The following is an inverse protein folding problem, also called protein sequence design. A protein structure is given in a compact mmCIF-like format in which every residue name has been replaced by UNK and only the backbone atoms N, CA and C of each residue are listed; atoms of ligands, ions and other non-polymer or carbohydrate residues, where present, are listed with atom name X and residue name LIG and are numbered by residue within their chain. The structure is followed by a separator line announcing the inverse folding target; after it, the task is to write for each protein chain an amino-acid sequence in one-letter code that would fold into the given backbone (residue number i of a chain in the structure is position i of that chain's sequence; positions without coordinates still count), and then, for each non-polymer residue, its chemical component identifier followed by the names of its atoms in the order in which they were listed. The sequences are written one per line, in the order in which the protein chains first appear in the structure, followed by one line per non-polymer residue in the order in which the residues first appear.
data_IF_275123678544
#
_entry.id   IF_275123678544
#
_cell.length_a   1.000
_cell.length_b   1.000
_cell.length_c   1.000
_cell.angle_alpha   90.00
_cell.angle_beta   90.00
_cell.angle_gamma   90.00
#
_symmetry.space_group_name_H-M   'P 1'
#
loop_
_entity.id
_entity.type
_entity.pdbx_description
1 polymer ?
#
# COMPACT_ATOMS: atom_id res chain seq x y z
N UNK A 1 14.02 6.73 3.62
CA UNK A 1 13.34 5.57 4.01
C UNK A 1 11.69 5.61 4.41
N UNK A 2 10.85 5.10 3.11
CA UNK A 2 9.40 5.03 3.31
C UNK A 2 8.76 4.21 4.39
N UNK A 3 9.19 4.60 5.56
CA UNK A 3 8.53 3.47 6.68
C UNK A 3 6.95 2.78 6.51
N UNK A 4 6.34 3.83 5.80
CA UNK A 4 4.57 3.14 6.70
C UNK A 4 4.33 2.40 5.19
N UNK A 5 5.01 2.68 4.06
CA UNK A 5 5.14 1.23 3.37
C UNK A 5 5.57 -0.37 3.58
N UNK A 6 6.45 -0.44 4.33
CA UNK A 6 6.81 -1.27 5.00
C UNK A 6 6.27 -1.94 6.19
N UNK A 7 5.17 -1.35 6.54
CA UNK A 7 4.67 -1.58 8.10
C UNK A 7 3.74 -3.11 7.25
N UNK A 8 2.78 -3.10 6.38
CA UNK A 8 2.04 -4.25 6.26
C UNK A 8 2.71 -5.42 6.27
N UNK A 9 4.07 -5.68 5.96
CA UNK A 9 4.81 -6.72 5.24
C UNK A 9 5.03 -6.68 6.51
N UNK A 10 6.14 -6.09 7.18
CA UNK A 10 6.85 -6.58 8.65
C UNK A 10 6.00 -6.94 9.58
N UNK A 11 4.31 -6.04 9.85
CA UNK A 11 3.60 -7.27 10.94
C UNK A 11 3.00 -8.36 10.56
N UNK A 12 3.27 -8.37 8.55
CA UNK A 12 2.70 -10.44 8.59
C UNK A 12 3.75 -10.81 9.05
N UNK A 13 4.76 -11.07 8.73
CA UNK A 13 6.08 -11.65 9.31
C UNK A 13 6.25 -11.33 10.64
N UNK A 14 6.00 -10.65 12.08
CA UNK A 14 5.94 -10.57 12.79
C UNK A 14 5.18 -11.18 13.95
N UNK A 15 3.52 -11.21 12.89
CA UNK A 15 2.41 -12.03 13.24
C UNK A 15 2.68 -13.62 13.13
N UNK A 16 3.44 -13.91 12.21
CA UNK A 16 3.98 -15.42 11.63
C UNK A 16 4.71 -15.98 12.11
N UNK A 17 6.04 -14.87 12.90
CA UNK A 17 7.05 -16.09 13.21
C UNK A 17 7.20 -15.80 14.57
N UNK A 18 7.52 -16.64 15.01
CA UNK A 18 7.37 -17.42 16.67
C UNK A 18 8.35 -16.05 17.33
N UNK A 19 8.76 -15.40 18.35
CA UNK A 19 9.24 -14.77 19.34
C UNK A 19 10.80 -14.71 19.40
N UNK A 20 11.15 -15.39 19.33
CA UNK A 20 12.99 -16.13 19.33
C UNK A 20 13.02 -15.59 17.84
N UNK A 21 12.63 -16.13 16.64
CA UNK A 21 12.97 -16.22 15.59
C UNK A 21 12.91 -14.47 15.03
N UNK A 22 11.46 -13.84 15.22
CA UNK A 22 10.81 -12.64 14.81
C UNK A 22 12.63 -12.06 13.94
N UNK A 23 13.50 -11.35 15.11
CA UNK A 23 14.80 -10.41 14.71
C UNK A 23 15.65 -11.63 13.08
N UNK A 24 15.45 -12.55 13.11
CA UNK A 24 16.00 -12.87 12.13
C UNK A 24 15.29 -12.98 10.84
N UNK A 25 14.05 -13.63 10.93
CA UNK A 25 13.40 -13.49 9.80
C UNK A 25 13.08 -11.77 8.94
N UNK A 26 12.93 -11.14 9.84
CA UNK A 26 12.64 -9.17 9.78
C UNK A 26 14.03 -9.12 9.21
N UNK A 27 14.99 -9.76 9.96
CA UNK A 27 16.50 -9.35 9.07
C UNK A 27 17.12 -10.15 7.67
N UNK A 28 17.04 -11.13 7.72
CA UNK A 28 16.59 -11.95 6.32
C UNK A 28 15.74 -11.17 5.13
N UNK A 29 14.00 -10.74 5.55
CA UNK A 29 13.30 -10.36 4.58
C UNK A 29 13.84 -8.62 4.27
N UNK A 30 15.12 -7.93 4.92
CA UNK A 30 15.50 -6.60 4.75
C UNK A 30 16.39 -6.88 3.93
N UNK A 31 17.54 -7.92 4.59
CA UNK A 31 18.65 -7.94 3.67
C UNK A 31 18.32 -8.11 1.89
N UNK A 32 17.80 -9.42 2.02
CA UNK A 32 17.03 -9.61 0.11
C UNK A 32 16.11 -8.61 0.16
N UNK A 33 15.26 -7.36 0.23
CA UNK A 33 14.82 -6.45 0.21
C UNK A 33 15.78 -5.50 -0.48
N UNK A 34 16.66 -5.06 0.32
CA UNK A 34 18.19 -3.92 0.35
C UNK A 34 18.92 -5.24 -0.78
N UNK A 35 19.33 -5.86 -0.98
CA UNK A 35 19.68 -6.69 -2.07
C UNK A 35 19.25 -6.49 -3.41
N UNK A 36 18.07 -6.57 -3.44
CA UNK A 36 17.20 -5.65 -4.51
C UNK A 36 16.99 -5.13 -5.64
N UNK A 37 17.01 -3.93 -3.81
CA UNK A 37 16.90 -2.24 -4.19
C UNK A 37 17.80 -1.58 -4.47
N UNK A 38 19.11 -1.94 -4.21
CA UNK A 38 20.85 -1.66 -4.85
C UNK A 38 20.73 -1.47 -5.87
N UNK A 39 21.22 -2.32 -6.74
CA UNK A 39 20.42 -2.69 -8.29
C UNK A 39 19.82 -1.69 -8.87
N UNK A 40 18.31 -1.75 -8.44
CA UNK A 40 17.22 -1.16 -9.39
C UNK A 40 17.89 0.29 -8.73
N UNK A 41 18.35 0.65 -7.68
CA UNK A 41 18.45 2.27 -7.33
C UNK A 41 19.67 2.80 -8.50
N UNK A 42 20.75 2.09 -8.19
CA UNK A 42 22.02 2.46 -9.17
C UNK A 42 21.46 2.35 -11.00
N UNK A 43 20.60 1.49 -11.74
CA UNK A 43 19.86 1.45 -12.58
C UNK A 43 19.56 3.17 -12.91
N UNK A 44 18.39 3.21 -11.82
CA UNK A 44 17.55 4.45 -11.58
C UNK A 44 18.34 5.71 -11.58
N UNK A 45 19.37 5.53 -11.10
CA UNK A 45 20.34 6.81 -11.04
C UNK A 45 21.26 6.79 -12.49
N UNK A 46 21.78 5.81 -13.17
CA UNK A 46 21.99 5.83 -14.43
C UNK A 46 20.99 6.40 -15.90
N UNK A 47 19.83 5.49 -15.40
CA UNK A 47 18.63 6.42 -16.02
C UNK A 47 18.48 8.31 -16.08
N UNK A 48 18.57 8.53 -14.94
CA UNK A 48 18.61 9.56 -14.40
C UNK A 48 20.03 10.43 -15.61
N UNK A 49 21.17 10.18 -14.86
CA UNK A 49 21.90 10.60 -15.76
C UNK A 49 21.70 10.70 -17.30
N UNK A 50 21.00 10.28 -17.64
CA UNK A 50 20.97 9.66 -19.01
C UNK A 50 20.24 10.43 -19.53
N UNK A 51 18.78 11.07 -18.13
CA UNK A 51 18.06 12.13 -19.34
C UNK A 51 18.34 13.37 -18.32
N UNK A 52 19.42 13.96 -18.12
CA UNK A 52 19.93 14.95 -18.17
C UNK A 52 20.73 15.34 -18.73
N UNK A 53 21.57 14.42 -19.67
CA UNK A 53 22.10 14.67 -20.55
C UNK A 53 21.37 14.74 -22.00
N UNK A 54 19.74 15.15 -21.88
CA UNK A 54 19.09 15.64 -22.93
C UNK A 54 19.38 17.38 -23.02
N UNK A 55 19.35 17.48 -24.29
CA UNK A 55 19.00 19.13 -24.15
C UNK A 55 18.24 19.61 -23.46
N UNK A 56 18.21 20.05 -22.44
CA UNK A 56 17.04 21.05 -22.02
C UNK A 56 16.32 22.26 -22.70
N UNK A 57 15.00 21.63 -22.92
CA UNK A 57 14.25 22.92 -23.70
C UNK A 57 13.53 23.75 -23.83
N UNK A 58 14.44 24.44 -22.09
CA UNK A 58 13.39 25.43 -21.46
C UNK A 58 13.70 25.29 -20.06
N UNK A 59 13.62 26.89 -19.67
CA UNK A 59 13.93 27.14 -17.93
C UNK A 59 13.29 26.34 -16.54
N UNK A 60 12.50 25.48 -17.02
CA UNK A 60 11.50 24.38 -16.37
C UNK A 60 13.00 24.03 -14.97
N UNK A 61 12.45 23.52 -13.90
CA UNK A 61 12.99 23.42 -12.60
C UNK A 61 12.28 22.16 -12.56
N UNK A 62 12.03 21.42 -13.51
CA UNK A 62 11.08 20.19 -13.55
C UNK A 62 11.48 19.47 -14.20
N UNK A 63 12.09 17.93 -13.85
CA UNK A 63 12.03 16.96 -14.24
C UNK A 63 11.38 16.25 -15.84
N UNK A 64 10.98 17.24 -16.90
CA UNK A 64 10.16 16.89 -17.79
C UNK A 64 9.96 15.23 -18.28
N UNK A 65 11.26 15.48 -19.09
CA UNK A 65 11.20 13.34 -19.12
C UNK A 65 11.15 12.44 -17.93
N UNK A 66 11.45 12.92 -17.23
CA UNK A 66 11.00 11.86 -15.77
C UNK A 66 9.42 11.88 -15.74
N UNK A 67 9.02 13.22 -15.48
CA UNK A 67 7.83 13.35 -15.34
C UNK A 67 6.83 12.16 -16.54
N UNK A 68 7.64 12.22 -18.08
CA UNK A 68 6.83 11.55 -19.02
C UNK A 68 6.65 10.41 -18.86
N UNK A 69 8.00 9.66 -18.39
CA UNK A 69 8.38 8.29 -18.00
C UNK A 69 7.14 8.06 -17.03
N UNK A 70 7.51 8.55 -15.77
CA UNK A 70 6.26 8.28 -14.60
C UNK A 70 4.55 8.22 -15.27
N UNK A 71 4.56 9.51 -16.07
CA UNK A 71 2.83 9.38 -16.44
C UNK A 71 2.39 8.42 -17.53
N UNK A 72 3.72 7.70 -18.13
CA UNK A 72 3.61 6.61 -19.46
C UNK A 72 3.24 5.06 -18.43
N UNK A 73 4.00 4.71 -17.46
CA UNK A 73 4.36 4.14 -16.58
C UNK A 73 2.62 3.89 -15.90
N UNK A 74 2.51 5.17 -15.45
CA UNK A 74 1.06 5.28 -14.95
C UNK A 74 -0.24 4.72 -15.10
N UNK A 75 -0.50 4.85 -16.51
CA UNK A 75 -1.14 4.28 -17.42
C UNK A 75 -1.26 2.65 -18.20
N UNK A 76 -0.17 2.08 -17.39
CA UNK A 76 0.03 1.06 -18.05
C UNK A 76 -0.56 -0.37 -16.78
N UNK A 77 -1.11 -1.05 -17.92
CA UNK A 77 -2.15 -2.50 -17.12
C UNK A 77 -0.73 -2.85 -16.32
N UNK A 78 0.98 -3.30 -16.26
CA UNK A 78 1.64 -3.48 -16.01
C UNK A 78 1.57 -3.04 -14.39
N UNK A 79 1.54 -2.05 -14.47
CA UNK A 79 1.89 -1.59 -13.16
C UNK A 79 0.74 -1.72 -11.83
N UNK A 80 -0.41 -1.99 -12.59
CA UNK A 80 -1.86 -2.73 -11.97
C UNK A 80 -1.08 -3.91 -11.50
N UNK A 81 -0.87 -4.98 -12.42
CA UNK A 81 -0.14 -6.37 -12.26
C UNK A 81 1.06 -6.20 -10.60
N UNK A 82 1.91 -4.81 -10.65
CA UNK A 82 2.91 -4.96 -9.71
C UNK A 82 1.81 -4.63 -8.92
N UNK A 83 1.26 -3.79 -9.12
CA UNK A 83 0.33 -3.07 -7.61
C UNK A 83 -0.51 -4.64 -6.63
N UNK A 84 -0.61 -5.17 -7.77
CA UNK A 84 -1.51 -6.37 -6.91
C UNK A 84 -0.87 -7.65 -6.36
N UNK A 85 0.42 -7.63 -6.84
CA UNK A 85 1.25 -8.67 -6.58
C UNK A 85 2.31 -8.19 -5.34
N UNK A 86 2.14 -6.81 -5.00
CA UNK A 86 2.91 -5.80 -3.82
C UNK A 86 1.93 -6.27 -2.62
N UNK A 87 0.51 -6.72 -2.72
CA UNK A 87 -0.22 -6.42 -1.52
C UNK A 87 -0.35 -8.31 -0.85
N UNK A 88 -0.03 -9.20 -2.26
CA UNK A 88 0.02 -10.73 -2.04
C UNK A 88 0.79 -11.08 -0.56
N UNK A 89 0.65 -12.07 0.32
CA UNK A 89 1.00 -12.59 1.26
C UNK A 89 0.86 -14.04 1.24
N UNK A 90 2.02 -14.31 0.86
CA UNK A 90 2.15 -16.13 0.39
C UNK A 90 2.52 -16.55 2.06
N UNK A 91 1.80 -17.99 2.25
CA UNK A 91 1.96 -19.17 3.61
C UNK A 91 3.43 -19.11 3.55
N UNK A 92 4.23 -18.57 5.00
CA UNK A 92 5.52 -18.63 5.50
C UNK A 92 5.18 -19.69 6.24
N UNK A 93 6.37 -20.84 6.25
CA UNK A 93 6.89 -22.22 7.36
C UNK A 93 7.05 -21.33 8.69
N UNK A 94 6.54 -21.99 9.31
CA UNK A 94 7.10 -21.49 11.17
C UNK A 94 8.43 -22.63 11.51
N UNK A 95 8.63 -23.48 10.91
CA UNK A 95 9.92 -23.79 11.84
C UNK A 95 11.05 -24.28 10.65
N UNK A 96 12.17 -24.64 11.16
CA UNK A 96 13.53 -25.07 10.42
C UNK A 96 14.22 -24.33 9.39
N UNK A 97 14.89 -24.53 8.54
CA UNK A 97 15.27 -24.14 7.21
C UNK A 97 14.61 -23.53 6.45
N UNK A 98 13.19 -24.00 6.22
CA UNK A 98 11.77 -23.66 6.13
C UNK A 98 11.65 -22.02 5.94
N UNK A 99 11.57 -21.94 6.95
CA UNK A 99 11.27 -20.36 7.41
C UNK A 99 12.07 -19.29 7.08
N UNK A 100 13.29 -19.68 6.98
CA UNK A 100 14.63 -18.41 7.02
C UNK A 100 14.14 -18.67 5.26
N UNK A 101 14.11 -19.50 4.44
CA UNK A 101 14.55 -19.59 2.90
C UNK A 101 13.11 -18.90 2.69
N UNK A 102 11.80 -19.29 2.94
CA UNK A 102 10.49 -18.56 2.79
C UNK A 102 10.64 -16.96 3.06
N UNK A 103 10.96 -16.67 4.06
CA UNK A 103 11.47 -14.90 4.61
C UNK A 103 12.64 -14.35 3.37
N UNK A 104 13.37 -15.08 2.49
CA UNK A 104 13.91 -14.66 1.57
C UNK A 104 13.42 -14.59 0.21
N UNK A 105 12.90 -15.45 0.22
CA UNK A 105 12.03 -15.77 -1.02
C UNK A 105 10.81 -14.18 -1.16
N UNK A 106 10.04 -14.46 0.48
CA UNK A 106 9.35 -13.25 0.68
C UNK A 106 10.17 -12.16 -0.04
N UNK A 107 10.97 -11.93 0.85
CA UNK A 107 11.61 -10.60 0.79
C UNK A 107 12.13 -10.33 -0.87
N UNK A 108 12.65 -11.28 -1.61
CA UNK A 108 13.16 -10.52 -2.77
C UNK A 108 11.82 -10.77 -3.98
N UNK A 109 10.92 -11.34 -3.33
CA UNK A 109 9.62 -11.04 -4.15
C UNK A 109 9.11 -9.56 -4.15
N UNK A 110 8.32 -9.43 -2.80
CA UNK A 110 8.28 -8.12 -2.53
C UNK A 110 9.07 -6.95 -2.99
N UNK A 111 10.74 -7.01 -2.83
CA UNK A 111 11.31 -6.43 -3.48
C UNK A 111 11.14 -5.97 -4.98
N UNK A 112 11.13 -6.90 -5.77
CA UNK A 112 10.82 -6.94 -7.21
C UNK A 112 9.65 -5.92 -7.44
N UNK A 113 8.41 -6.83 -7.11
CA UNK A 113 7.03 -6.00 -7.13
C UNK A 113 7.07 -4.69 -6.54
N UNK A 114 7.63 -3.96 -5.35
CA UNK A 114 8.30 -3.07 -4.97
C UNK A 114 8.81 -1.94 -6.32
N UNK A 115 9.75 -2.37 -6.70
CA UNK A 115 10.73 -1.69 -7.62
C UNK A 115 9.55 -1.45 -8.73
N UNK A 116 9.10 -2.53 -9.28
CA UNK A 116 8.17 -2.54 -10.39
C UNK A 116 7.24 -1.22 -10.32
N UNK A 117 6.62 -1.07 -9.13
CA UNK A 117 5.13 -0.24 -8.61
C UNK A 117 6.13 0.94 -8.39
N UNK A 118 7.09 1.26 -8.29
CA UNK A 118 7.46 2.79 -7.74
C UNK A 118 8.97 3.64 -8.94
N UNK A 119 9.11 2.48 -9.39
CA UNK A 119 11.12 2.90 -10.00
C UNK A 119 10.68 4.09 -10.51
N UNK A 120 9.34 4.13 -11.36
CA UNK A 120 8.98 5.57 -12.60
C UNK A 120 8.71 6.39 -11.58
N UNK A 121 8.28 6.50 -10.48
CA UNK A 121 8.41 7.51 -9.42
C UNK A 121 9.06 8.12 -9.08
N UNK A 122 10.11 6.93 -8.57
CA UNK A 122 11.65 7.40 -8.18
C UNK A 122 12.34 8.62 -9.11
N UNK A 123 12.23 7.61 -9.91
CA UNK A 123 13.29 8.90 -10.94
C UNK A 123 12.34 10.38 -11.13
N UNK A 124 11.52 10.62 -10.79
CA UNK A 124 11.31 12.12 -10.90
C UNK A 124 12.24 12.80 -9.69
N UNK A 125 12.49 12.36 -8.19
CA UNK A 125 12.79 13.15 -7.26
C UNK A 125 14.46 12.86 -7.68
N UNK A 126 15.20 11.77 -8.18
CA UNK A 126 16.94 11.50 -8.74
C UNK A 126 16.83 12.48 -9.76
N UNK A 127 15.98 12.82 -10.37
CA UNK A 127 16.51 13.66 -11.68
C UNK A 127 16.30 15.07 -11.31
N UNK A 128 15.57 15.15 -9.99
CA UNK A 128 15.42 16.64 -9.53
C UNK A 128 16.52 17.07 -8.72
N UNK A 129 16.96 18.20 -9.28
CA UNK A 129 17.95 18.95 -8.22
C UNK A 129 17.57 19.27 -6.77
N UNK A 130 19.01 19.14 -6.53
CA UNK A 130 18.70 19.15 -4.69
C UNK A 130 18.33 20.40 -4.17
N UNK A 131 17.62 21.43 -4.42
CA UNK A 131 16.56 22.22 -4.48
C UNK A 131 15.04 22.13 -4.34
N UNK A 132 14.97 21.09 -5.09
CA UNK A 132 13.31 20.88 -5.25
C UNK A 132 13.26 19.27 -4.89
N UNK A 133 14.44 18.59 -4.55
CA UNK A 133 14.26 17.11 -4.13
C UNK A 133 13.36 16.45 -3.07
N UNK A 134 13.40 17.61 -1.89
CA UNK A 134 12.36 17.03 -0.96
C UNK A 134 11.18 17.16 -1.47
N UNK A 135 10.68 18.35 -1.93
CA UNK A 135 9.24 18.75 -2.15
C UNK A 135 9.14 17.82 -3.28
N UNK A 136 9.46 16.95 -4.12
CA UNK A 136 9.42 15.90 -5.83
C UNK A 136 9.34 14.43 -4.35
N UNK A 137 10.11 14.69 -3.73
CA UNK A 137 10.36 13.49 -2.61
C UNK A 137 8.92 13.10 -1.87
N UNK A 138 8.47 13.97 -1.40
CA UNK A 138 7.18 14.05 -0.30
C UNK A 138 6.26 13.72 -1.11
N UNK A 139 6.23 14.71 -2.96
CA UNK A 139 5.38 14.17 -3.62
C UNK A 139 4.63 12.92 -3.97
N UNK A 140 5.91 12.26 -4.43
CA UNK A 140 6.25 10.78 -4.84
C UNK A 140 5.63 9.83 -3.57
N UNK A 141 6.01 10.27 -2.59
CA UNK A 141 5.70 9.39 -1.14
C UNK A 141 4.40 9.52 -1.32
N UNK A 142 3.64 10.05 -1.29
CA UNK A 142 2.03 10.39 -0.93
C UNK A 142 1.21 9.73 -2.24
N UNK A 143 1.65 9.59 -3.92
CA UNK A 143 0.76 9.06 -4.86
C UNK A 143 1.46 7.87 -3.98
N UNK A 144 2.88 6.95 -3.84
CA UNK A 144 2.82 5.26 -3.79
C UNK A 144 2.20 4.83 -2.46
N UNK A 145 1.66 6.06 -1.65
CA UNK A 145 1.24 5.69 -0.38
C UNK A 145 -0.19 5.70 -0.88
N UNK A 146 -0.85 6.44 -1.52
CA UNK A 146 -2.47 6.49 -1.73
C UNK A 146 -3.16 5.61 -2.50
N UNK A 147 -2.12 4.62 -3.75
CA UNK A 147 -2.18 3.76 -4.54
C UNK A 147 -1.73 2.27 -3.77
N UNK A 148 -1.19 2.50 -2.83
CA UNK A 148 -1.05 1.34 -1.98
C UNK A 148 -1.99 1.15 -0.81
N UNK A 149 -2.74 1.78 -0.54
CA UNK A 149 -3.78 2.12 0.29
C UNK A 149 -5.09 1.46 -0.45
N UNK A 150 -4.85 1.12 -1.63
CA UNK A 150 -6.10 1.25 -2.64
C UNK A 150 -6.14 -0.44 -2.18
N UNK A 151 -7.31 -1.33 -2.46
CA UNK A 151 -7.69 -2.72 -2.34
C UNK A 151 -6.91 -2.82 -4.10
N UNK A 152 -6.43 -4.35 -3.81
CA UNK A 152 -6.14 -5.36 -5.32
C UNK A 152 -7.49 -4.47 -6.33
N UNK A 153 -6.94 -4.28 -7.47
CA UNK A 153 -8.28 -3.73 -8.57
C UNK A 153 -8.26 -4.47 -9.97
N UNK A 154 -8.61 -5.24 -10.61
CA UNK A 154 -8.86 -5.72 -12.15
C UNK A 154 -7.72 -5.16 -12.62
N UNK A 155 -7.12 -5.83 -13.69
CA UNK A 155 -5.80 -5.15 -14.59
C UNK A 155 -6.87 -4.83 -15.69
N UNK A 156 -6.90 -3.16 -15.66
CA UNK A 156 -6.85 -2.29 -16.66
C UNK A 156 -6.20 -1.48 -16.74
N UNK A 157 -6.67 -0.65 -18.32
CA UNK A 157 -5.72 0.50 -18.80
C UNK A 157 -6.34 1.72 -17.59
N UNK A 158 -5.31 2.10 -17.09
CA UNK A 158 -5.55 3.78 -16.12
C UNK A 158 -6.07 3.54 -14.84
N UNK A 159 -6.09 2.19 -14.49
CA UNK A 159 -6.41 1.45 -13.30
C UNK A 159 -5.80 1.90 -12.05
N UNK A 160 -4.41 2.22 -11.95
CA UNK A 160 -3.90 2.98 -11.15
C UNK A 160 -3.97 4.27 -10.50
N UNK A 161 -4.43 5.26 -11.79
CA UNK A 161 -5.24 6.68 -11.42
C UNK A 161 -5.06 6.67 -10.03
N UNK A 162 -4.99 7.74 -9.41
CA UNK A 162 -5.55 8.41 -8.03
C UNK A 162 -7.48 8.71 -8.35
N UNK A 163 -8.09 7.35 -8.72
CA UNK A 163 -9.72 7.68 -8.63
C UNK A 163 -10.11 7.63 -7.91
N UNK A 164 -10.67 9.25 -6.85
CA UNK A 164 -10.93 9.84 -5.64
C UNK A 164 -12.67 9.17 -5.57
N UNK A 165 -13.37 8.40 -6.55
CA UNK A 165 -14.51 7.89 -6.14
C UNK A 165 -14.66 6.47 -5.53
N UNK A 166 -13.20 5.75 -5.69
CA UNK A 166 -13.43 4.26 -5.17
C UNK A 166 -12.67 4.42 -3.55
N UNK A 167 -11.86 5.49 -2.88
CA UNK A 167 -11.68 5.56 -1.49
C UNK A 167 -12.72 5.87 -0.56
N UNK A 168 -13.92 6.25 -1.34
CA UNK A 168 -14.98 6.73 -0.34
C UNK A 168 -15.76 5.51 -0.08
N UNK A 169 -16.05 4.66 -0.81
CA UNK A 169 -17.08 3.62 -1.39
C UNK A 169 -17.32 2.84 0.17
N UNK A 170 -15.97 2.15 0.97
CA UNK A 170 -15.28 1.00 2.06
C UNK A 170 -16.30 2.08 3.15
N UNK A 171 -15.96 3.36 3.32
CA UNK A 171 -16.08 4.40 4.29
C UNK A 171 -17.53 4.31 4.87
N UNK A 172 -18.50 4.60 3.20
CA UNK A 172 -19.92 4.89 3.45
C UNK A 172 -20.16 3.47 3.71
N UNK A 173 -20.15 2.45 3.07
CA UNK A 173 -20.69 0.70 3.84
C UNK A 173 -20.58 0.55 5.10
N UNK A 174 -19.59 0.74 5.75
CA UNK A 174 -19.41 0.90 7.13
C UNK A 174 -20.49 1.46 7.82
N UNK A 175 -20.75 2.99 7.89
CA UNK A 175 -21.91 3.64 8.30
C UNK A 175 -22.92 3.45 8.08
N UNK A 176 -23.66 2.98 6.83
CA UNK A 176 -24.58 2.73 6.70
C UNK A 176 -25.15 1.38 7.66
N UNK A 177 -23.83 0.23 7.64
CA UNK A 177 -24.46 -1.35 8.15
C UNK A 177 -24.40 -0.89 9.77
N UNK A 178 -23.62 0.26 10.38
CA UNK A 178 -23.57 0.98 11.78
C UNK A 178 -25.08 1.01 12.09
N UNK A 179 -25.87 2.05 11.00
CA UNK A 179 -26.56 2.43 11.29
C UNK A 179 -28.35 2.19 10.92
N UNK A 180 -27.82 0.89 10.25
CA UNK A 180 -28.89 -0.11 10.20
C UNK A 180 -28.82 -1.42 11.39
N UNK A 181 -28.01 -1.17 12.24
CA UNK A 181 -28.00 -2.21 13.66
C UNK A 181 -28.19 -1.23 14.75
N UNK A 182 -28.34 -0.02 14.60
CA UNK A 182 -28.91 0.91 15.91
C UNK A 182 -30.46 0.73 15.76
N UNK A 183 -30.94 1.18 14.71
CA UNK A 183 -32.37 1.41 14.07
C UNK A 183 -33.19 0.13 14.70
N UNK A 184 -32.55 -1.10 14.96
CA UNK A 184 -33.46 -2.39 14.68
C UNK A 184 -34.72 -2.82 16.56
N UNK A 185 -33.61 -1.93 17.45
CA UNK A 185 -34.41 -2.22 18.77
C UNK A 185 -35.34 -1.05 19.28
N UNK A 186 -36.63 -0.31 19.11
CA UNK A 186 -37.51 0.03 19.93
C UNK A 186 -38.76 -0.49 19.11
N UNK A 187 -38.85 -2.33 19.49
CA UNK A 187 -40.37 -2.38 19.49
C UNK A 187 -40.97 -1.98 20.88
N UNK A 188 -41.97 -0.89 20.87
CA UNK A 188 -42.89 -0.46 21.97
C UNK A 188 -43.74 -1.84 23.16
N UNK A 189 -42.64 -1.10 24.05
CA UNK A 189 -43.38 -1.53 25.53
C UNK A 189 -44.42 -0.31 25.85
N UNK A 190 -45.47 -0.09 25.67
CA UNK A 190 -46.46 1.01 26.36
C UNK A 190 -48.18 0.65 26.31
N UNK A 191 -48.24 0.17 27.48
CA UNK A 191 -49.64 0.37 27.73
C UNK A 191 -50.89 -1.26 27.89
N UNK A 192 -51.41 -1.38 29.22
CA UNK A 192 -52.31 -1.63 29.87
C UNK A 192 -52.57 -1.88 31.05
N UNK A 193 -52.28 -0.98 31.23
CA UNK A 193 -52.31 -1.13 33.17
C UNK A 193 -54.11 -0.93 33.46
N UNK A 194 -54.65 -1.57 33.75
CA UNK A 194 -56.37 -1.68 33.52
C UNK A 194 -57.49 -2.41 34.83
N UNK A 195 -57.15 -2.02 35.78
CA UNK A 195 -58.71 -2.33 37.24
C UNK A 195 -59.14 -3.29 37.40
N UNK A 196 -59.38 -4.14 38.36
CA UNK A 196 -59.94 -4.34 38.98
C UNK A 196 -60.42 -6.07 39.34
N UNK A 197 -60.66 -6.79 40.77
CA UNK A 197 -61.64 -6.11 41.54
C UNK A 197 -61.22 -7.45 42.81
N UNK A 198 -61.40 -6.64 43.51
CA UNK A 198 -61.78 -7.45 45.22
C UNK A 198 -62.62 -8.43 45.29
N UNK A 199 -62.24 -9.78 46.44
CA UNK A 199 -63.33 -10.76 46.63
C UNK A 199 -62.54 -11.38 48.16
N UNK A 200 -63.15 -11.68 49.37
CA UNK A 200 -62.61 -12.17 49.99
C UNK A 200 -62.99 -13.90 50.49
N UNK A 201 -62.19 -14.64 51.56
CA UNK A 201 -62.92 -15.33 52.31
C UNK A 201 -62.83 -16.88 52.02
N UNK A 202 -62.13 -17.61 51.78
CA UNK A 202 -62.27 -18.51 53.52
C UNK A 202 -61.22 -19.65 54.18
#
# INVERSE_FOLDING_TARGET
MMPPLLATPLLHLWRRSLTRRRAQAIALFLLAYAAVWLPAYLLLRLLALALESLPETGRLAVPLPALLVALAWQSTPLKQVCLNRCHSQPPLAAFGWRADRDALVYGVGHGVWCVGTCWALMLIPIAAGTATHGAWMFAVMWIALLERIRAPARVAWGAAWPRPRRVLRPVLRRDCARLSATGGHRTVHAGNDGAGLSGPQR
#
